data_IF_345727942080
#
_entry.id   IF_345727942080
#
_cell.length_a   1.000
_cell.length_b   1.000
_cell.length_c   1.000
_cell.angle_alpha   90.00
_cell.angle_beta   90.00
_cell.angle_gamma   90.00
#
_symmetry.space_group_name_H-M   'P 1'
#
loop_
_entity.id
_entity.type
_entity.pdbx_description
1 polymer ?
#
# COMPACT_ATOMS: atom_id res chain seq x y z
N UNK A 1 3.02 -10.84 -15.84
CA UNK A 1 3.37 -11.40 -14.84
C UNK A 1 2.75 -10.43 -13.70
N UNK A 2 1.59 -10.96 -12.81
CA UNK A 2 0.53 -10.60 -12.22
C UNK A 2 1.37 -9.21 -10.55
N UNK A 3 0.86 -8.42 -10.79
CA UNK A 3 1.10 -7.03 -9.55
C UNK A 3 0.12 -6.75 -8.96
N UNK A 4 0.02 -7.62 -7.78
CA UNK A 4 -1.24 -6.79 -6.66
C UNK A 4 -0.79 -5.74 -6.22
N UNK A 5 -1.60 -4.61 -6.67
CA UNK A 5 -1.68 -3.56 -5.74
C UNK A 5 -2.86 -3.52 -4.62
N UNK A 6 -2.26 -2.90 -3.56
CA UNK A 6 -2.90 -2.40 -2.46
C UNK A 6 -2.68 -0.73 -2.10
N UNK A 7 -4.58 -0.45 -1.79
CA UNK A 7 -4.48 0.81 -1.60
C UNK A 7 -3.83 1.59 -0.54
N UNK A 8 -3.81 2.90 -0.45
CA UNK A 8 -4.02 3.55 0.49
C UNK A 8 -5.27 3.94 1.33
N UNK A 9 -5.07 4.45 2.59
CA UNK A 9 -6.34 4.27 3.34
C UNK A 9 -7.56 4.94 3.12
N UNK A 10 -8.98 4.77 3.01
CA UNK A 10 -9.87 5.36 2.35
C UNK A 10 -10.01 5.25 0.88
N UNK A 11 -9.00 4.35 0.33
CA UNK A 11 -9.09 4.32 -1.15
C UNK A 11 -9.67 3.06 -1.50
N UNK A 12 -10.43 2.99 -2.68
CA UNK A 12 -10.83 1.36 -3.06
C UNK A 12 -10.15 1.07 -4.34
N UNK A 13 -9.70 -0.02 -4.54
CA UNK A 13 -8.69 -1.18 -5.91
C UNK A 13 -9.34 0.05 -6.76
N UNK A 14 -10.21 1.16 -7.50
CA UNK A 14 -10.28 1.98 -8.29
C UNK A 14 -8.90 3.04 -8.86
N UNK A 15 -8.03 3.16 -7.57
CA UNK A 15 -7.14 4.04 -7.70
C UNK A 15 -6.35 3.29 -8.39
N UNK A 16 -6.37 2.19 -9.01
CA UNK A 16 -5.30 1.99 -9.94
C UNK A 16 -5.69 1.55 -11.70
N UNK A 17 -7.46 2.05 -11.85
CA UNK A 17 -7.77 2.38 -12.98
C UNK A 17 -6.96 2.47 -14.36
N UNK A 18 -6.62 3.98 -13.67
CA UNK A 18 -5.35 4.74 -14.59
C UNK A 18 -4.06 3.32 -14.96
N UNK A 19 -3.63 2.67 -14.23
CA UNK A 19 -2.52 1.63 -13.98
C UNK A 19 -3.24 0.28 -15.27
N UNK A 20 -4.04 -0.12 -14.97
CA UNK A 20 -4.18 -1.37 -16.45
C UNK A 20 -4.15 -0.59 -17.35
N UNK A 21 -4.62 0.44 -17.71
CA UNK A 21 -4.63 1.27 -18.95
C UNK A 21 -3.16 1.64 -19.63
N UNK A 22 -2.39 2.30 -18.47
CA UNK A 22 -1.22 2.13 -18.89
C UNK A 22 -0.10 1.45 -19.05
N UNK A 23 0.02 0.04 -18.22
CA UNK A 23 0.51 -0.85 -18.17
C UNK A 23 0.83 -1.95 -19.66
N UNK A 24 2.15 -2.19 -19.50
CA UNK A 24 2.48 -2.84 -20.77
C UNK A 24 1.74 -4.07 -20.62
N UNK A 25 2.03 -4.90 -21.76
CA UNK A 25 1.09 -6.01 -22.08
C UNK A 25 1.98 -7.13 -21.50
N UNK A 26 3.22 -7.18 -20.46
CA UNK A 26 3.99 -8.17 -19.76
C UNK A 26 3.29 -8.00 -18.44
N UNK A 27 3.03 -7.11 -17.65
CA UNK A 27 2.34 -6.41 -16.73
C UNK A 27 1.23 -6.52 -16.16
N UNK A 28 0.11 -7.48 -15.77
CA UNK A 28 -1.17 -7.44 -15.69
C UNK A 28 -1.35 -6.42 -13.91
N UNK A 29 -1.90 -5.64 -13.91
CA UNK A 29 -2.27 -5.30 -12.82
C UNK A 29 -3.05 -5.31 -12.08
N UNK A 30 -3.39 -6.38 -11.03
CA UNK A 30 -4.14 -6.91 -10.13
C UNK A 30 -4.65 -6.24 -8.48
N UNK A 31 -5.43 -5.06 -8.93
CA UNK A 31 -5.92 -4.47 -7.46
C UNK A 31 -6.71 -5.26 -6.59
N UNK A 32 -5.79 -4.89 -4.98
CA UNK A 32 -6.81 -5.69 -4.21
C UNK A 32 -8.06 -4.90 -3.70
N UNK A 33 -9.11 -5.39 -3.38
CA UNK A 33 -10.28 -4.32 -2.97
C UNK A 33 -10.58 -5.04 -1.50
N UNK A 34 -10.28 -4.18 -0.75
CA UNK A 34 -10.64 -4.37 0.76
C UNK A 34 -11.83 -4.21 0.83
N UNK A 35 -12.16 -4.66 2.26
CA UNK A 35 -14.03 -4.98 2.66
C UNK A 35 -14.08 -3.15 3.02
N UNK A 36 -15.40 -3.09 2.97
CA UNK A 36 -15.99 -1.92 3.03
C UNK A 36 -16.29 -0.58 2.34
N UNK A 37 -15.55 -0.92 0.90
CA UNK A 37 -15.46 -0.14 0.07
C UNK A 37 -15.77 -0.77 -1.25
N UNK A 38 -15.88 -0.51 -2.45
CA UNK A 38 -16.34 -0.20 -4.05
C UNK A 38 -16.74 -1.90 -4.03
N UNK A 39 -16.54 -2.83 -4.81
CA UNK A 39 -17.19 -3.99 -4.97
C UNK A 39 -17.67 -4.55 -3.63
N UNK A 40 -16.75 -4.34 -2.76
CA UNK A 40 -16.99 -5.01 -1.38
C UNK A 40 -17.97 -3.96 -0.32
N UNK A 41 -18.53 -3.19 -0.83
CA UNK A 41 -18.90 -2.04 0.08
C UNK A 41 -20.00 -3.00 1.13
N UNK A 42 -20.45 -4.15 1.16
CA UNK A 42 -21.48 -4.75 1.90
C UNK A 42 -20.40 -5.67 3.12
N UNK A 43 -19.74 -5.54 2.93
CA UNK A 43 -18.49 -6.50 3.34
C UNK A 43 -18.00 -5.42 4.84
N UNK A 44 -18.07 -6.35 6.09
CA UNK A 44 -17.64 -5.74 7.30
C UNK A 44 -16.15 -4.76 7.01
N UNK A 45 -16.36 -3.66 7.78
CA UNK A 45 -14.60 -2.84 8.15
C UNK A 45 -14.08 -3.88 8.99
N UNK A 46 -12.72 -3.98 8.29
CA UNK A 46 -11.31 -4.34 9.54
C UNK A 46 -10.43 -3.42 9.91
N UNK A 47 -10.82 -3.35 11.23
CA UNK A 47 -9.94 -2.12 11.80
C UNK A 47 -8.51 -2.55 12.35
N UNK A 48 -8.32 -3.81 12.76
CA UNK A 48 -6.73 -4.97 12.41
C UNK A 48 -6.26 -5.38 11.44
N UNK A 49 -4.52 -5.11 11.72
CA UNK A 49 -4.03 -5.19 10.40
C UNK A 49 -3.53 -7.07 10.43
N UNK A 50 -3.83 -7.77 11.10
CA UNK A 50 -3.79 -9.00 11.44
C UNK A 50 -4.94 -9.47 10.35
N UNK A 51 -6.23 -9.35 10.75
CA UNK A 51 -7.12 -10.01 9.81
C UNK A 51 -7.37 -9.30 8.43
N UNK A 52 -6.91 -7.89 8.59
CA UNK A 52 -6.96 -7.31 6.97
C UNK A 52 -5.67 -7.95 6.04
N UNK A 53 -4.55 -8.06 6.73
CA UNK A 53 -3.63 -8.87 5.60
C UNK A 53 -3.77 -10.29 5.19
N UNK A 54 -4.58 -11.25 6.27
CA UNK A 54 -5.03 -12.27 6.04
C UNK A 54 -6.08 -11.91 4.68
N UNK A 55 -7.08 -11.53 4.85
CA UNK A 55 -8.35 -11.02 3.84
C UNK A 55 -7.15 -10.28 2.34
N UNK A 56 -6.34 -9.79 2.56
CA UNK A 56 -5.68 -9.77 1.32
C UNK A 56 -5.02 -10.76 1.08
N UNK A 57 -4.39 -11.60 1.23
CA UNK A 57 -3.99 -13.07 1.28
C UNK A 57 -4.53 -13.88 0.82
N UNK A 58 -5.72 -14.09 1.15
CA UNK A 58 -6.56 -15.08 0.73
C UNK A 58 -7.37 -14.62 -0.53
N UNK A 59 -7.66 -13.35 -0.64
CA UNK A 59 -7.66 -12.91 -2.11
C UNK A 59 -6.35 -12.96 -3.33
N UNK A 60 -5.38 -12.54 -2.96
CA UNK A 60 -4.69 -13.13 -3.33
C UNK A 60 -4.43 -14.82 -4.06
N UNK A 61 -4.42 -15.34 -3.00
CA UNK A 61 -4.16 -16.78 -3.05
C UNK A 61 -5.14 -17.50 -4.21
N UNK A 62 -6.21 -16.54 -3.75
CA UNK A 62 -7.53 -16.85 -5.13
C UNK A 62 -7.19 -16.88 -6.14
N UNK A 63 -6.52 -15.79 -6.23
CA UNK A 63 -5.80 -15.56 -7.54
C UNK A 63 -4.67 -16.13 -8.55
N UNK A 64 -3.81 -16.46 -7.55
CA UNK A 64 -2.99 -17.17 -8.00
C UNK A 64 -2.78 -18.75 -8.52
N UNK A 65 -3.77 -19.29 -8.89
CA UNK A 65 -4.27 -20.73 -9.07
C UNK A 65 -3.50 -21.20 -10.29
N UNK A 66 -2.40 -20.58 -11.35
CA UNK A 66 -2.03 -20.90 -12.38
C UNK A 66 -0.59 -20.70 -11.79
N UNK A 67 0.27 -20.78 -10.99
CA UNK A 67 1.25 -20.70 -10.51
C UNK A 67 2.58 -19.59 -11.37
N UNK A 68 1.93 -18.10 -11.54
CA UNK A 68 2.13 -17.65 -12.45
C UNK A 68 2.93 -16.78 -11.72
N UNK A 69 4.38 -15.94 -11.99
CA UNK A 69 5.15 -15.48 -11.56
C UNK A 69 4.33 -13.58 -10.83
N UNK A 70 4.14 -13.40 -9.56
CA UNK A 70 3.87 -11.94 -9.19
C UNK A 70 4.69 -11.26 -8.42
N UNK A 71 4.22 -9.89 -8.30
CA UNK A 71 4.86 -9.28 -7.31
C UNK A 71 3.74 -8.20 -6.60
N UNK A 72 4.39 -7.81 -5.67
CA UNK A 72 3.42 -6.68 -4.79
C UNK A 72 3.37 -5.95 -4.64
N UNK A 73 2.28 -4.54 -4.80
CA UNK A 73 2.48 -2.97 -4.78
C UNK A 73 1.83 -2.64 -3.51
N UNK A 74 2.26 -2.20 -2.89
CA UNK A 74 1.47 -0.65 -1.85
C UNK A 74 1.56 0.29 -1.68
N UNK A 75 0.61 1.26 -1.18
CA UNK A 75 0.97 2.71 -1.07
C UNK A 75 0.24 2.80 0.29
N UNK A 76 1.40 3.47 1.29
CA UNK A 76 0.59 3.81 2.33
C UNK A 76 0.59 2.32 3.62
N UNK A 77 -0.97 2.88 3.37
CA UNK A 77 -1.54 1.29 4.36
C UNK A 77 -1.01 -0.02 3.02
N UNK A 78 -1.31 0.41 1.95
CA UNK A 78 -1.03 -0.98 1.38
C UNK A 78 0.42 -1.28 0.95
N UNK A 79 1.59 0.11 1.68
CA UNK A 79 2.68 -0.66 2.07
C UNK A 79 2.83 -1.59 2.99
N UNK A 80 2.05 -1.61 3.68
CA UNK A 80 2.03 -2.10 5.40
C UNK A 80 1.76 -3.69 4.93
N UNK A 81 0.50 -3.53 4.13
CA UNK A 81 -0.26 -4.88 3.74
C UNK A 81 0.43 -5.92 2.49
N UNK A 82 1.50 -4.72 1.99
CA UNK A 82 2.37 -6.03 1.04
C UNK A 82 3.38 -6.41 2.17
N UNK A 83 3.72 -5.74 3.22
CA UNK A 83 5.00 -6.12 3.89
C UNK A 83 4.35 -7.64 4.55
N UNK A 84 2.98 -7.44 5.18
CA UNK A 84 2.42 -8.42 5.58
C UNK A 84 2.01 -9.59 4.53
N UNK A 85 1.47 -9.45 3.52
CA UNK A 85 0.78 -10.29 2.87
C UNK A 85 2.40 -11.61 1.87
N UNK A 86 3.37 -10.44 2.04
CA UNK A 86 4.62 -11.24 1.75
C UNK A 86 4.92 -12.53 2.40
N UNK A 87 4.98 -12.02 4.06
CA UNK A 87 5.52 -13.28 5.01
C UNK A 87 4.44 -14.08 4.84
N UNK A 88 2.97 -13.82 5.36
CA UNK A 88 2.14 -14.54 5.32
C UNK A 88 1.78 -15.56 3.65
N UNK A 89 2.49 -15.39 2.97
CA UNK A 89 2.21 -15.77 1.11
C UNK A 89 3.13 -17.03 1.36
N UNK A 90 4.32 -16.22 2.05
CA UNK A 90 5.62 -17.42 2.01
C UNK A 90 5.41 -18.41 3.32
N UNK A 91 4.91 -17.74 4.42
CA UNK A 91 4.49 -18.89 5.39
C UNK A 91 3.30 -20.36 4.99
N UNK A 92 2.77 -19.55 4.15
CA UNK A 92 1.56 -20.60 3.67
C UNK A 92 2.34 -21.52 2.45
N UNK A 93 3.41 -21.41 2.28
CA UNK A 93 4.08 -22.38 0.99
C UNK A 93 3.55 -21.71 -0.19
N UNK A 94 3.52 -20.78 -0.33
CA UNK A 94 3.23 -20.27 -1.45
C UNK A 94 4.73 -19.55 -2.56
N UNK A 95 4.60 -19.72 -3.72
CA UNK A 95 5.77 -18.81 -4.35
C UNK A 95 6.19 -17.65 -4.09
N UNK A 96 7.56 -17.16 -3.46
CA UNK A 96 7.58 -15.69 -3.21
C UNK A 96 7.75 -14.66 -3.99
N UNK A 97 6.55 -13.74 -3.71
CA UNK A 97 6.69 -12.57 -4.57
C UNK A 97 8.28 -12.40 -5.35
N UNK A 98 8.68 -11.80 -6.63
CA UNK A 98 9.40 -11.81 -7.19
C UNK A 98 9.91 -10.30 -6.67
N UNK A 99 9.05 -9.64 -6.47
CA UNK A 99 9.49 -8.51 -6.17
C UNK A 99 8.56 -7.59 -4.84
N UNK A 100 8.59 -6.62 -4.12
CA UNK A 100 7.83 -6.09 -3.41
C UNK A 100 8.04 -4.24 -3.35
N UNK A 101 7.05 -3.50 -3.76
CA UNK A 101 6.93 -2.40 -4.39
C UNK A 101 6.74 -1.55 -2.94
N UNK A 102 7.23 -0.52 -1.60
CA UNK A 102 7.16 0.09 -1.04
C UNK A 102 6.91 1.72 -0.86
N UNK A 103 5.45 1.96 -1.39
CA UNK A 103 4.88 3.38 -1.65
C UNK A 103 4.76 4.07 -0.63
N UNK A 104 5.03 5.64 -0.84
CA UNK A 104 4.84 6.75 0.54
C UNK A 104 4.62 6.02 1.86
N UNK A 105 5.33 5.14 2.85
CA UNK A 105 5.29 4.71 3.67
C UNK A 105 6.47 4.64 4.60
N UNK A 106 6.60 4.70 5.77
CA UNK A 106 8.13 3.78 6.54
C UNK A 106 8.14 3.17 6.80
N UNK A 107 9.00 2.17 6.93
CA UNK A 107 9.30 1.23 7.06
C UNK A 107 8.68 0.48 8.33
N UNK A 108 7.97 -0.72 8.59
CA UNK A 108 7.94 -1.53 9.79
C UNK A 108 8.54 -1.85 10.80
N UNK A 109 9.93 -1.76 10.83
CA UNK A 109 10.56 -1.57 11.84
C UNK A 109 11.24 0.23 12.40
N UNK A 110 10.58 1.29 12.04
CA UNK A 110 10.79 2.61 12.40
C UNK A 110 9.41 3.05 13.23
N UNK A 111 10.03 3.72 14.31
CA UNK A 111 8.69 4.11 14.89
C UNK A 111 7.65 5.19 14.17
N UNK A 112 6.69 5.56 14.70
CA UNK A 112 6.03 6.53 12.94
C UNK A 112 5.50 6.88 14.17
N UNK A 113 5.61 8.59 14.00
CA UNK A 113 4.84 9.86 14.60
C UNK A 113 3.51 9.80 14.43
N UNK A 114 2.44 9.17 14.51
CA UNK A 114 1.08 9.15 14.57
C UNK A 114 0.89 10.49 14.17
N UNK A 115 0.65 11.65 13.05
CA UNK A 115 0.53 12.56 13.01
C UNK A 115 -1.18 12.93 12.72
N UNK A 116 -1.61 12.02 11.60
CA UNK A 116 -2.71 11.49 11.43
C UNK A 116 -3.16 10.05 12.30
N UNK A 117 -4.35 10.43 13.28
CA UNK A 117 -4.79 9.63 14.07
C UNK A 117 -6.25 9.21 14.21
N UNK A 118 -6.47 7.52 14.32
CA UNK A 118 -7.85 7.40 14.27
C UNK A 118 -8.47 7.55 15.61
N UNK A 119 -8.42 8.33 16.52
CA UNK A 119 -8.63 8.57 17.94
C UNK A 119 -9.05 10.30 17.75
N UNK A 120 -8.78 11.03 16.54
CA UNK A 120 -8.97 12.11 16.34
C UNK A 120 -10.39 12.74 16.14
N UNK A 121 -10.80 13.56 16.59
CA UNK A 121 -12.41 14.47 16.21
C UNK A 121 -12.36 13.74 15.12
N UNK A 122 -13.67 14.14 14.01
CA UNK A 122 -14.30 13.86 12.72
C UNK A 122 -13.40 15.49 11.82
N UNK A 123 -13.82 16.22 12.64
CA UNK A 123 -12.91 17.60 11.66
C UNK A 123 -11.61 17.82 11.80
N UNK A 124 -11.22 17.16 12.91
CA UNK A 124 -9.72 17.57 13.05
C UNK A 124 -9.21 16.62 12.14
N UNK A 125 -9.78 15.44 11.75
CA UNK A 125 -9.14 13.97 10.57
C UNK A 125 -9.40 14.73 9.21
N UNK A 126 -10.65 15.54 9.29
CA UNK A 126 -10.89 16.03 8.17
C UNK A 126 -9.56 17.10 7.67
N UNK A 127 -9.31 17.89 8.47
CA UNK A 127 -8.90 19.32 8.21
C UNK A 127 -7.05 18.48 7.95
N UNK A 128 -6.93 17.28 8.71
CA UNK A 128 -5.29 16.39 8.56
C UNK A 128 -5.36 16.19 6.99
N UNK A 129 -6.79 15.67 6.46
CA UNK A 129 -6.19 14.61 5.42
C UNK A 129 -6.94 15.43 3.78
N UNK A 130 -7.36 16.98 4.03
CA UNK A 130 -7.02 17.99 3.02
C UNK A 130 -5.82 18.48 3.36
N UNK A 131 -5.14 19.13 4.46
CA UNK A 131 -3.60 19.49 4.41
C UNK A 131 -2.84 18.23 3.57
N UNK A 132 -3.04 17.39 3.69
CA UNK A 132 -2.23 16.34 3.22
C UNK A 132 -2.50 15.97 1.46
N UNK A 133 -3.28 16.44 1.08
CA UNK A 133 -4.08 16.30 -0.16
C UNK A 133 -4.67 15.13 -0.55
N UNK A 134 -5.24 14.33 0.84
CA UNK A 134 -6.02 13.28 0.80
C UNK A 134 -7.80 13.04 0.36
N UNK A 135 -8.20 14.48 0.27
CA UNK A 135 -9.73 14.61 -0.02
C UNK A 135 -9.30 16.16 -0.67
N UNK A 136 -10.22 16.23 -1.50
CA UNK A 136 -10.86 17.94 -2.28
C UNK A 136 -11.71 18.33 -1.73
N UNK A 137 -11.56 19.34 -1.43
CA UNK A 137 -12.72 20.60 -0.76
C UNK A 137 -14.08 19.85 -1.13
N UNK A 138 -14.60 19.61 -2.69
CA UNK A 138 -15.63 19.58 -3.10
C UNK A 138 -16.19 17.75 -1.69
N UNK A 139 -14.84 17.30 -2.24
CA UNK A 139 -15.62 15.81 -1.26
C UNK A 139 -15.56 16.04 0.24
N UNK A 140 -14.94 17.20 0.75
CA UNK A 140 -15.10 17.24 2.05
C UNK A 140 -16.37 18.21 2.90
N UNK A 141 -16.80 18.95 1.80
CA UNK A 141 -17.94 19.57 2.14
C UNK A 141 -19.38 18.67 1.65
N UNK A 142 -19.00 17.37 1.09
CA UNK A 142 -19.81 16.68 1.34
C UNK A 142 -20.82 15.53 2.25
N UNK A 143 -21.43 16.05 2.75
CA UNK A 143 -21.76 15.03 4.10
C UNK A 143 -21.99 13.57 3.86
N UNK A 144 -22.73 13.21 2.77
CA UNK A 144 -23.28 11.82 2.30
C UNK A 144 -21.71 11.18 2.07
N UNK A 145 -20.82 11.97 1.50
CA UNK A 145 -19.92 11.15 0.83
C UNK A 145 -18.58 10.81 2.07
N UNK A 146 -18.88 12.18 3.43
CA UNK A 146 -18.51 11.81 4.25
C UNK A 146 -18.86 11.00 4.87
N UNK A 147 -20.09 10.66 5.58
CA UNK A 147 -20.54 9.61 6.33
C UNK A 147 -20.27 8.19 5.48
N UNK A 148 -19.56 7.99 4.19
CA UNK A 148 -19.16 7.00 3.81
C UNK A 148 -17.88 6.75 4.12
N UNK A 149 -16.94 7.77 3.78
CA UNK A 149 -15.62 7.56 3.42
C UNK A 149 -14.59 7.43 4.79
N UNK A 150 -14.98 8.31 5.76
CA UNK A 150 -14.57 8.61 7.32
C UNK A 150 -14.90 7.12 7.85
N UNK A 151 -15.61 6.52 8.21
CA UNK A 151 -15.62 5.36 8.85
C UNK A 151 -14.58 4.13 8.18
N UNK A 152 -14.54 4.19 6.61
CA UNK A 152 -13.51 3.72 6.11
C UNK A 152 -12.06 3.84 6.69
N UNK A 153 -11.28 5.18 6.32
CA UNK A 153 -10.51 5.70 6.60
C UNK A 153 -10.14 5.80 8.02
N UNK A 154 -11.33 5.78 9.17
CA UNK A 154 -10.80 5.60 10.84
C UNK A 154 -10.66 4.13 11.09
N UNK A 155 -11.11 3.26 10.28
CA UNK A 155 -10.99 1.52 10.48
C UNK A 155 -9.68 1.04 10.00
N UNK A 156 -8.85 1.78 8.74
CA UNK A 156 -7.48 1.83 8.30
C UNK A 156 -6.44 2.40 9.00
N UNK A 157 -6.93 3.21 9.46
CA UNK A 157 -5.89 4.36 10.20
C UNK A 157 -5.84 3.67 11.22
N UNK A 158 -7.15 3.26 12.05
CA UNK A 158 -6.95 2.59 13.36
C UNK A 158 -5.76 1.08 13.06
N UNK A 159 -6.29 0.12 11.97
CA UNK A 159 -5.22 -1.17 11.70
C UNK A 159 -3.58 -0.68 11.78
N UNK A 160 -3.15 0.76 11.31
CA UNK A 160 -2.10 1.50 10.73
C UNK A 160 -1.78 1.50 12.04
N UNK A 161 -1.99 2.74 12.90
CA UNK A 161 -1.64 3.15 14.09
C UNK A 161 -1.75 2.38 15.31
N UNK A 162 -2.33 1.20 15.08
CA UNK A 162 -2.30 0.30 16.71
C UNK A 162 -1.56 -0.72 16.17
N UNK A 163 -1.18 -1.51 15.04
CA UNK A 163 -0.54 -2.18 15.04
C UNK A 163 1.08 -1.97 15.42
N UNK A 164 1.66 -3.52 15.76
CA UNK A 164 2.97 -3.69 16.45
C UNK A 164 3.77 -4.39 15.59
N UNK A 165 4.17 -3.98 14.82
CA UNK A 165 5.61 -5.18 14.28
C UNK A 165 6.36 -5.88 15.01
N UNK A 166 7.23 -6.83 15.03
CA UNK A 166 8.20 -7.29 15.93
C UNK A 166 9.32 -6.36 15.51
N UNK A 167 9.93 -6.36 16.53
CA UNK A 167 11.28 -5.48 16.67
C UNK A 167 12.23 -6.00 15.56
N UNK A 168 12.67 -6.85 15.57
CA UNK A 168 12.96 -7.17 14.36
C UNK A 168 12.53 -8.33 13.17
N UNK A 169 11.50 -8.03 12.48
CA UNK A 169 10.74 -8.61 11.63
C UNK A 169 11.97 -9.25 10.85
N UNK A 170 11.77 -10.85 10.22
CA UNK A 170 12.60 -11.36 9.69
C UNK A 170 12.18 -10.78 8.16
N UNK A 171 13.88 -10.54 7.41
CA UNK A 171 14.41 -9.90 6.43
C UNK A 171 13.77 -10.57 5.38
N UNK A 172 12.98 -10.03 4.37
CA UNK A 172 12.30 -11.37 2.94
C UNK A 172 13.89 -11.31 2.37
N UNK A 173 13.58 -12.43 1.96
CA UNK A 173 15.16 -13.06 0.71
C UNK A 173 14.50 -12.76 -0.46
N UNK A 174 13.79 -11.92 -0.93
CA UNK A 174 13.69 -11.19 -2.15
C UNK A 174 14.27 -9.63 -2.51
N UNK A 175 14.25 -9.18 -3.71
CA UNK A 175 14.27 -7.91 -4.06
C UNK A 175 13.21 -6.55 -3.50
N UNK A 176 13.35 -5.71 -3.06
CA UNK A 176 12.57 -4.95 -2.65
C UNK A 176 12.82 -2.90 -3.38
N UNK A 177 11.65 -2.54 -3.48
CA UNK A 177 11.43 -0.82 -3.51
C UNK A 177 10.88 -0.02 -2.91
N UNK A 178 11.59 0.67 -2.48
CA UNK A 178 11.18 1.85 -1.73
C UNK A 178 10.94 3.02 -2.51
N UNK A 179 9.48 3.48 -2.98
CA UNK A 179 9.10 5.16 -4.05
C UNK A 179 8.84 6.35 -2.79
N UNK A 180 9.04 6.95 -3.46
CA UNK A 180 8.55 7.83 -2.20
C UNK A 180 8.32 9.62 -2.45
N UNK A 181 7.56 10.38 -2.39
CA UNK A 181 7.62 11.43 -2.66
C UNK A 181 8.40 12.66 -1.88
N UNK A 182 8.91 13.50 -2.20
CA UNK A 182 9.98 13.96 -1.71
C UNK A 182 9.02 15.67 -1.27
N UNK A 183 8.10 15.43 -1.35
CA UNK A 183 7.36 16.33 -0.25
C UNK A 183 6.76 15.65 0.90
N UNK A 184 6.43 14.43 1.12
CA UNK A 184 5.56 13.63 1.39
C UNK A 184 5.63 13.37 2.78
N UNK A 185 5.12 14.31 4.10
CA UNK A 185 5.45 14.51 5.11
C UNK A 185 4.97 13.35 5.94
N UNK A 186 4.39 12.31 5.41
CA UNK A 186 4.62 11.34 6.21
C UNK A 186 5.71 10.03 6.09
N UNK A 187 6.58 10.54 5.18
CA UNK A 187 7.87 9.55 5.13
C UNK A 187 9.40 10.20 5.82
N UNK A 188 9.13 11.31 6.56
CA UNK A 188 10.16 12.64 6.86
C UNK A 188 11.15 11.28 7.83
N UNK A 189 10.76 9.90 8.30
CA UNK A 189 11.22 9.65 8.96
C UNK A 189 12.60 8.52 8.27
N UNK A 190 13.34 7.66 9.29
CA UNK A 190 14.36 7.22 8.51
C UNK A 190 13.82 6.06 7.21
N UNK A 191 14.05 6.08 6.22
CA UNK A 191 13.71 5.51 5.12
C UNK A 191 15.23 4.21 4.87
N UNK A 192 15.87 4.73 5.41
CA UNK A 192 16.69 3.34 5.44
C UNK A 192 16.59 2.33 6.10
N UNK A 193 15.71 2.56 7.16
CA UNK A 193 15.14 0.83 7.93
C UNK A 193 14.59 -0.21 6.89
N UNK A 194 14.31 0.32 5.07
CA UNK A 194 13.90 -0.71 4.38
C UNK A 194 15.34 -1.31 4.35
N UNK A 195 16.51 -1.41 4.14
CA UNK A 195 17.88 -2.13 3.70
C UNK A 195 17.82 -3.24 4.55
N UNK A 196 17.35 -3.08 6.38
CA UNK A 196 17.09 -4.51 7.12
C UNK A 196 15.99 -5.21 6.92
N UNK A 197 15.27 -4.99 5.81
CA UNK A 197 13.73 -5.82 5.75
C UNK A 197 14.24 -6.54 4.30
N UNK A 198 14.89 -6.50 3.94
CA UNK A 198 15.75 -7.59 3.05
C UNK A 198 16.89 -8.25 2.49
N UNK A 199 17.24 -9.80 2.45
CA UNK A 199 18.60 -10.15 2.32
C UNK A 199 19.08 -9.51 0.91
N UNK A 200 18.49 -9.05 0.05
CA UNK A 200 18.90 -8.80 -0.98
C UNK A 200 18.51 -7.48 -1.49
N UNK A 201 18.33 -7.04 -2.71
CA UNK A 201 18.73 -5.85 -2.97
C UNK A 201 17.79 -4.96 -2.23
N UNK A 202 17.49 -3.26 -2.08
CA UNK A 202 16.85 -2.84 -1.80
C UNK A 202 17.25 -1.32 -2.44
N UNK A 203 16.19 -1.21 -3.62
CA UNK A 203 16.58 0.16 -4.27
C UNK A 203 15.33 1.06 -3.87
N UNK A 204 16.18 2.69 -4.12
CA UNK A 204 14.82 3.50 -3.75
C UNK A 204 14.98 4.66 -4.57
N UNK A 205 13.66 4.95 -4.90
CA UNK A 205 13.58 6.35 -5.54
C UNK A 205 12.58 7.68 -5.47
N UNK A 206 13.19 8.33 -5.17
CA UNK A 206 12.74 9.96 -5.46
C UNK A 206 11.60 9.79 -6.50
N UNK A 207 10.32 10.41 -5.85
CA UNK A 207 9.57 11.57 -7.28
C UNK A 207 9.01 12.52 -6.52
N UNK A 208 8.77 13.39 -7.17
CA UNK A 208 8.27 14.84 -7.35
C UNK A 208 7.23 14.64 -6.67
N UNK A 209 6.95 15.35 -5.66
CA UNK A 209 5.15 15.30 -4.77
C UNK A 209 4.97 15.03 -3.37
N UNK A 210 3.92 15.38 -2.91
CA UNK A 210 3.70 15.03 -1.33
C UNK A 210 2.81 13.48 -1.38
N UNK A 211 2.37 13.24 -0.85
CA UNK A 211 1.94 11.73 -0.61
C UNK A 211 1.05 11.21 -1.03
N UNK A 212 0.47 11.91 -2.13
CA UNK A 212 -0.39 11.17 -2.98
C UNK A 212 0.15 11.25 -4.09
N UNK A 213 1.79 11.25 -4.44
CA UNK A 213 2.14 11.16 -5.60
C UNK A 213 2.08 10.25 -6.79
N UNK A 214 1.50 9.23 -6.35
CA UNK A 214 0.71 7.61 -6.56
C UNK A 214 -0.08 8.13 -7.63
N UNK A 215 -0.84 9.24 -7.62
CA UNK A 215 -2.15 9.98 -8.52
C UNK A 215 -1.69 10.52 -9.69
N UNK A 216 -0.43 10.81 -9.46
CA UNK A 216 0.35 12.16 -10.71
C UNK A 216 1.11 11.53 -11.19
N UNK A 217 1.84 10.60 -10.94
CA UNK A 217 3.35 9.65 -11.00
C UNK A 217 3.07 8.79 -11.36
N UNK A 218 1.68 8.41 -12.44
CA UNK A 218 1.19 6.42 -12.44
C UNK A 218 2.79 6.30 -13.42
N UNK A 219 2.83 6.95 -14.93
CA UNK A 219 3.77 6.94 -15.67
C UNK A 219 5.01 6.20 -14.83
N UNK A 220 5.49 7.01 -14.31
CA UNK A 220 6.98 6.70 -13.66
C UNK A 220 7.26 5.43 -12.43
N UNK A 221 5.96 5.47 -12.21
CA UNK A 221 6.19 4.47 -10.89
C UNK A 221 5.71 3.51 -11.82
N UNK A 222 4.91 3.20 -13.18
CA UNK A 222 5.00 1.91 -13.81
C UNK A 222 6.41 1.61 -14.39
N UNK A 223 6.97 2.92 -14.53
CA UNK A 223 8.53 2.36 -15.44
C UNK A 223 9.10 2.25 -14.09
N UNK A 224 9.48 2.72 -12.96
CA UNK A 224 10.16 1.71 -12.11
C UNK A 224 9.77 -0.15 -11.83
N UNK A 225 8.92 0.42 -11.75
CA UNK A 225 7.80 -0.96 -11.61
C UNK A 225 8.68 -2.16 -13.04
N UNK A 226 8.09 -1.64 -13.92
CA UNK A 226 8.87 -2.46 -15.20
C UNK A 226 10.35 -2.52 -15.29
N UNK A 227 11.33 -1.64 -14.81
CA UNK A 227 12.67 -1.85 -14.44
C UNK A 227 12.93 -2.72 -14.07
N UNK A 228 12.42 -2.93 -12.13
CA UNK A 228 12.92 -3.86 -11.38
C UNK A 228 12.62 -5.14 -11.84
N UNK A 229 11.06 -5.39 -12.58
CA UNK A 229 10.54 -6.75 -12.87
C UNK A 229 11.43 -7.34 -14.07
N UNK A 230 11.75 -6.71 -15.07
CA UNK A 230 11.67 -7.11 -16.63
C UNK A 230 13.05 -7.32 -16.88
N UNK A 231 14.24 -6.67 -15.63
CA UNK A 231 15.78 -6.55 -16.12
C UNK A 231 15.81 -8.20 -16.39
N UNK A 232 17.14 -8.40 -17.07
CA UNK A 232 17.22 -9.82 -17.15
C UNK A 232 17.68 -10.24 -16.08
N UNK A 233 17.40 -11.37 -15.09
CA UNK A 233 18.53 -11.88 -13.67
C UNK A 233 19.93 -12.28 -14.83
N UNK A 234 20.92 -11.66 -14.72
CA UNK A 234 22.48 -11.69 -14.74
C UNK A 234 22.95 -12.82 -13.78
#
# INVERSE_FOLDING_TARGET
>A
MKLFCMPYSGASATIFTPWIKEASPQLQIEPVELPGRGRRFNSPLLDDMDELSEDVVNTIERSLQDAVPYALFGHSLGSHLAFEAAHRLIKRGQKPPRHVFFSGALPPNVERSCRINHEQSDPDLVRQLIDLGGLTDEVSENKDLMDIFLPIIRSDLKAVNTHRYADNPAPLALNISVIYGTEDELTTGDLGGYHKLTRQNCSMYPLEGGHFFIRDRTREILEIVRTELLQPVG
#
